data_IF_583144684109
#
_entry.id   IF_583144684109
#
_cell.length_a   1.000
_cell.length_b   1.000
_cell.length_c   1.000
_cell.angle_alpha   90.00
_cell.angle_beta   90.00
_cell.angle_gamma   90.00
#
_symmetry.space_group_name_H-M   'P 1'
#
loop_
_entity.id
_entity.type
_entity.pdbx_description
1 polymer ?
#
# COMPACT_ATOMS: atom_id res chain seq x y z
N UNK A 1 -1.67 -7.10 -12.87
CA UNK A 1 -2.00 -7.98 -12.17
C UNK A 1 -2.79 -7.59 -10.70
N UNK A 2 -3.79 -8.73 -10.15
CA UNK A 2 -4.32 -8.30 -9.36
C UNK A 2 -4.22 -8.90 -8.24
N UNK A 3 -4.50 -8.26 -7.05
CA UNK A 3 -3.78 -8.71 -5.28
C UNK A 3 -5.75 -8.36 -4.86
N UNK A 4 -7.01 -9.08 -4.70
CA UNK A 4 -7.72 -8.98 -4.28
C UNK A 4 -7.67 -9.58 -2.39
N UNK A 5 -7.35 -8.87 -1.68
CA UNK A 5 -7.28 -8.97 -0.24
C UNK A 5 -8.38 -8.08 0.57
N UNK A 6 -9.21 -7.52 -0.01
CA UNK A 6 -10.43 -6.63 0.30
C UNK A 6 -11.07 -7.09 1.89
N UNK A 7 -10.97 -8.25 2.00
CA UNK A 7 -11.67 -8.73 3.03
C UNK A 7 -10.76 -9.90 3.94
N UNK A 8 -9.91 -9.21 3.87
CA UNK A 8 -8.75 -9.39 5.03
C UNK A 8 -8.69 -8.72 5.93
N UNK A 9 -9.70 -8.72 6.72
CA UNK A 9 -9.38 -7.27 8.04
C UNK A 9 -8.62 -7.60 9.28
N UNK A 10 -8.43 -8.68 9.44
CA UNK A 10 -7.47 -9.68 10.12
C UNK A 10 -5.94 -9.34 9.70
N UNK A 11 -5.57 -8.96 8.43
CA UNK A 11 -4.50 -8.93 8.26
C UNK A 11 -3.88 -8.07 8.25
N UNK A 12 -2.56 -8.20 9.20
CA UNK A 12 -1.48 -7.32 10.01
C UNK A 12 -0.04 -6.86 9.41
N UNK A 13 0.06 -7.41 7.79
CA UNK A 13 1.00 -6.75 7.07
C UNK A 13 1.18 -7.89 6.25
N UNK A 14 2.17 -6.81 4.97
CA UNK A 14 2.19 -7.37 3.29
C UNK A 14 3.70 -7.86 3.46
N UNK A 15 4.20 -8.89 2.76
CA UNK A 15 5.81 -9.06 2.97
C UNK A 15 6.39 -7.86 1.54
N UNK A 16 7.10 -7.43 1.90
CA UNK A 16 7.82 -6.43 1.35
C UNK A 16 8.22 -6.81 0.10
N UNK A 17 7.89 -8.00 -0.67
CA UNK A 17 8.40 -8.28 -2.26
C UNK A 17 7.11 -7.91 -2.77
N UNK A 18 5.77 -7.69 -2.02
CA UNK A 18 4.56 -6.89 -2.85
C UNK A 18 4.98 -5.45 -3.43
N UNK A 19 5.95 -4.61 -2.88
CA UNK A 19 6.42 -3.58 -3.31
C UNK A 19 7.45 -3.76 -4.93
N UNK A 20 7.38 -5.19 -4.97
CA UNK A 20 8.12 -5.06 -6.40
C UNK A 20 7.21 -6.26 -7.59
N UNK A 21 5.92 -6.37 -7.20
CA UNK A 21 5.18 -5.91 -7.77
C UNK A 21 4.59 -5.51 -9.42
N UNK A 22 5.76 -4.47 -10.15
CA UNK A 22 5.17 -3.20 -10.54
C UNK A 22 4.39 -3.40 -11.76
N UNK A 23 3.65 -4.53 -11.98
CA UNK A 23 2.32 -4.34 -12.85
C UNK A 23 1.16 -4.61 -12.11
N UNK A 24 1.14 -4.55 -10.92
CA UNK A 24 -0.03 -4.58 -9.69
C UNK A 24 -0.82 -3.38 -10.54
N UNK A 25 -2.20 -3.78 -10.12
CA UNK A 25 -3.16 -2.74 -10.83
C UNK A 25 -4.20 -2.58 -9.52
N UNK A 26 -4.95 -3.72 -9.01
CA UNK A 26 -5.47 -3.72 -8.14
C UNK A 26 -4.87 -4.44 -6.45
N UNK A 27 -4.50 -3.47 -5.22
CA UNK A 27 -4.52 -4.06 -4.15
C UNK A 27 -5.81 -3.83 -3.20
N UNK A 28 -6.38 -4.81 -2.44
CA UNK A 28 -7.74 -4.21 -1.39
C UNK A 28 -6.78 -3.75 -0.33
N UNK A 29 -5.98 -4.28 0.11
CA UNK A 29 -5.58 -3.77 1.83
C UNK A 29 -4.30 -3.82 1.66
N UNK A 30 -3.45 -3.02 1.17
CA UNK A 30 -2.05 -2.30 1.56
C UNK A 30 -1.72 -2.05 2.88
N UNK A 31 -1.44 -3.31 3.50
CA UNK A 31 -0.73 -2.79 4.69
C UNK A 31 0.28 -2.59 5.84
N UNK A 32 0.13 -0.86 6.39
CA UNK A 32 1.19 -0.43 6.77
C UNK A 32 2.03 -0.13 8.22
N UNK A 33 2.39 0.18 8.65
CA UNK A 33 2.76 0.68 10.08
C UNK A 33 2.79 -0.42 10.89
N UNK A 34 2.69 -1.98 10.79
CA UNK A 34 2.67 -3.25 11.57
C UNK A 34 3.52 -3.02 12.44
N UNK A 35 4.99 -2.38 12.37
CA UNK A 35 5.94 -2.75 13.19
C UNK A 35 6.58 -4.33 13.06
N UNK A 36 6.63 -4.96 12.34
CA UNK A 36 6.76 -6.38 11.84
C UNK A 36 8.32 -6.29 10.89
N UNK A 37 9.32 -6.78 11.20
CA UNK A 37 10.71 -6.95 10.26
C UNK A 37 9.94 -7.53 9.17
N UNK A 38 10.39 -6.53 7.80
CA UNK A 38 10.44 -6.98 6.50
C UNK A 38 8.97 -7.00 5.86
N UNK A 39 8.25 -6.08 6.53
CA UNK A 39 7.39 -5.61 5.70
C UNK A 39 7.18 -4.25 4.76
N UNK A 40 6.12 -4.35 3.37
CA UNK A 40 6.06 -3.51 2.90
C UNK A 40 5.40 -1.89 3.53
N UNK A 41 6.52 -1.20 3.60
CA UNK A 41 6.39 0.26 4.06
C UNK A 41 5.56 1.08 2.91
N UNK A 42 5.09 2.05 3.82
CA UNK A 42 4.43 2.83 2.69
C UNK A 42 5.31 3.29 1.53
N UNK A 43 6.03 3.97 1.83
CA UNK A 43 7.44 4.29 0.71
C UNK A 43 7.63 3.62 -0.63
N UNK A 44 7.30 1.43 -0.48
CA UNK A 44 6.69 0.75 -1.48
C UNK A 44 5.83 0.86 -2.64
N UNK A 45 4.98 1.57 -2.01
CA UNK A 45 3.91 2.04 -3.18
C UNK A 45 4.57 3.08 -4.41
N UNK A 46 5.85 3.54 -4.42
CA UNK A 46 6.27 4.55 -5.26
C UNK A 46 6.93 3.40 -6.85
N UNK A 47 6.63 2.18 -6.90
CA UNK A 47 7.31 1.44 -7.72
C UNK A 47 5.91 0.89 -8.88
N UNK A 48 5.01 1.11 -7.72
CA UNK A 48 3.52 0.42 -8.17
C UNK A 48 2.64 1.46 -8.96
N UNK A 49 2.97 1.76 -10.28
CA UNK A 49 2.83 2.84 -10.87
C UNK A 49 1.39 2.65 -11.83
N UNK A 50 1.05 1.28 -12.11
CA UNK A 50 -0.13 0.99 -12.80
C UNK A 50 -1.07 0.63 -11.90
N UNK A 51 -0.90 1.13 -10.32
CA UNK A 51 -2.20 0.62 -9.59
C UNK A 51 -3.40 1.88 -9.96
N UNK A 52 -4.30 0.94 -10.11
CA UNK A 52 -5.69 1.37 -10.38
C UNK A 52 -6.00 1.41 -9.26
N UNK A 53 -6.39 0.72 -8.25
CA UNK A 53 -7.28 0.75 -7.12
C UNK A 53 -6.60 -0.12 -5.88
N UNK A 54 -6.50 1.13 -4.61
CA UNK A 54 -5.69 0.77 -3.53
C UNK A 54 -6.30 1.34 -2.34
N UNK A 55 -6.63 0.57 -1.41
CA UNK A 55 -6.93 0.35 0.21
C UNK A 55 -5.63 0.67 1.03
N UNK A 56 -5.06 1.64 1.67
CA UNK A 56 -3.80 1.65 2.22
C UNK A 56 -4.64 1.35 3.71
N UNK A 57 -4.34 0.72 4.64
CA UNK A 57 -4.70 0.18 6.07
C UNK A 57 -3.31 0.56 7.47
N UNK A 58 -3.18 1.07 8.12
CA UNK A 58 -2.55 1.32 9.59
C UNK A 58 -1.95 1.97 9.57
N UNK A 59 -1.84 3.78 8.86
CA UNK A 59 -1.98 5.03 8.71
C UNK A 59 -1.30 5.17 10.22
N UNK A 60 -2.20 5.12 10.86
CA UNK A 60 -2.19 5.85 12.22
C UNK A 60 -0.54 4.93 12.86
N UNK A 61 0.17 3.65 12.41
CA UNK A 61 1.01 3.46 12.88
C UNK A 61 1.87 3.70 12.26
N UNK A 62 2.10 4.73 10.76
CA UNK A 62 3.44 5.18 10.32
C UNK A 62 4.32 5.97 10.82
N UNK A 63 5.33 6.16 11.82
CA UNK A 63 6.03 6.78 12.18
C UNK A 63 6.72 7.92 11.48
N UNK A 64 6.98 7.79 10.62
CA UNK A 64 7.67 8.29 9.05
C UNK A 64 7.08 9.10 8.12
N UNK A 65 6.35 10.38 8.22
CA UNK A 65 5.50 10.64 7.59
C UNK A 65 6.11 10.84 5.83
N UNK A 66 7.39 11.01 5.84
CA UNK A 66 7.75 11.14 4.85
C UNK A 66 8.03 10.02 3.40
N UNK A 67 7.66 8.77 4.29
CA UNK A 67 7.06 7.62 3.28
C UNK A 67 5.88 8.37 2.50
N UNK A 68 4.58 9.14 3.07
CA UNK A 68 3.50 9.12 2.19
C UNK A 68 4.36 10.52 0.73
N UNK A 69 5.08 11.12 1.54
CA UNK A 69 5.91 11.76 0.11
C UNK A 69 6.69 10.80 -0.93
N UNK A 70 6.83 9.64 -0.21
CA UNK A 70 8.29 8.60 -1.40
C UNK A 70 7.10 7.78 -1.97
N UNK A 71 5.73 7.85 -1.46
CA UNK A 71 4.95 6.97 -2.01
C UNK A 71 4.73 7.23 -3.27
N UNK A 72 4.41 8.89 -3.44
CA UNK A 72 3.81 9.96 -4.84
C UNK A 72 2.50 9.22 -5.56
N UNK A 73 1.75 9.06 -4.58
CA UNK A 73 0.43 8.79 -4.87
C UNK A 73 -0.22 9.91 -5.77
N UNK A 74 0.39 11.20 -5.58
CA UNK A 74 -0.47 12.25 -6.34
C UNK A 74 0.35 12.03 -7.79
N UNK A 75 1.10 11.43 -8.25
CA UNK A 75 1.94 11.03 -9.45
C UNK A 75 1.18 9.78 -10.34
N UNK A 76 1.02 8.68 -9.41
CA UNK A 76 -0.15 7.76 -10.01
C UNK A 76 -1.31 7.70 -10.77
N UNK A 77 -0.98 8.20 -12.15
CA UNK A 77 -2.04 8.70 -13.61
C UNK A 77 -2.99 7.31 -13.37
N UNK A 78 -2.97 6.30 -13.60
CA UNK A 78 -3.74 5.08 -13.65
C UNK A 78 -4.60 4.81 -12.20
N UNK A 79 -4.71 5.41 -10.94
CA UNK A 79 -5.28 5.30 -9.61
C UNK A 79 -6.19 5.92 -9.94
N UNK A 80 -7.44 5.25 -9.72
CA UNK A 80 -8.78 5.64 -9.86
C UNK A 80 -9.71 5.49 -8.72
N UNK A 81 -9.55 4.78 -7.95
CA UNK A 81 -9.79 4.66 -5.85
C UNK A 81 -8.69 4.33 -4.98
N UNK A 82 -8.97 5.29 -3.92
CA UNK A 82 -7.72 5.04 -3.35
C UNK A 82 -8.93 5.31 -1.75
N UNK A 83 -8.82 4.17 -1.01
CA UNK A 83 -9.24 4.24 0.69
C UNK A 83 -7.71 4.35 1.48
N UNK A 84 -8.31 5.43 2.31
CA UNK A 84 -7.35 5.19 3.51
C UNK A 84 -7.98 4.93 4.89
N UNK A 85 -7.26 4.35 5.85
CA UNK A 85 -7.44 3.59 6.98
C UNK A 85 -6.36 3.97 7.90
N UNK A 86 -6.94 4.95 8.99
CA UNK A 86 -5.97 5.65 9.97
C UNK A 86 -6.14 4.85 11.36
N UNK A 87 -7.00 3.59 11.75
CA UNK A 87 -7.17 2.53 12.40
C UNK A 87 -6.23 2.04 12.64
#
# INVERSE_FOLDING_TARGET
MYFHNVRTDSLRYLPAGIGELIRLRIVGNFVVGGGYDRTCSLGSLKKLNFLQQCGIRGLGGVSDAGEARRAELEKKKYLVELELQFD
#
